data_IF_517724584683
#
_entry.id   IF_517724584683
#
_cell.length_a   1.000
_cell.length_b   1.000
_cell.length_c   1.000
_cell.angle_alpha   90.00
_cell.angle_beta   90.00
_cell.angle_gamma   90.00
#
_symmetry.space_group_name_H-M   'P 1'
#
loop_
_entity.id
_entity.type
_entity.pdbx_description
1 polymer ?
#
# COMPACT_ATOMS: atom_id res chain seq x y z
N UNK A 1 -7.55 11.03 -20.68
CA UNK A 1 -8.78 10.65 -21.04
C UNK A 1 -8.07 9.07 -21.68
N UNK A 2 -8.99 8.28 -21.09
CA UNK A 2 -9.03 6.88 -21.41
C UNK A 2 -8.44 6.56 -19.66
N UNK A 3 -8.97 6.21 -19.11
CA UNK A 3 -10.57 4.78 -18.97
C UNK A 3 -10.56 3.76 -19.56
N UNK A 4 -9.79 2.74 -18.76
CA UNK A 4 -9.67 1.66 -18.46
C UNK A 4 -9.86 0.96 -17.12
N UNK A 5 -11.27 1.20 -16.96
CA UNK A 5 -12.08 0.11 -16.42
C UNK A 5 -11.48 -1.76 -16.66
N UNK A 6 -10.62 -1.96 -16.25
CA UNK A 6 -10.64 -3.64 -16.42
C UNK A 6 -11.46 -4.03 -15.37
N UNK A 7 -12.53 -5.07 -16.21
CA UNK A 7 -13.59 -5.20 -14.77
C UNK A 7 -13.14 -6.99 -14.26
N UNK A 8 -12.60 -6.22 -13.14
CA UNK A 8 -12.14 -7.86 -11.97
C UNK A 8 -13.64 -8.36 -11.48
N UNK A 9 -13.38 -9.54 -12.53
CA UNK A 9 -14.70 -10.15 -11.83
C UNK A 9 -14.20 -11.43 -10.85
N UNK A 10 -15.14 -11.11 -10.30
CA UNK A 10 -15.55 -12.02 -9.10
C UNK A 10 -17.24 -12.83 -8.84
N UNK A 11 -17.66 -13.57 -9.50
CA UNK A 11 -18.86 -14.30 -9.29
C UNK A 11 -18.06 -15.30 -8.04
N UNK A 12 -18.24 -15.45 -6.89
CA UNK A 12 -18.50 -16.36 -5.86
C UNK A 12 -19.53 -16.49 -5.22
N UNK A 13 -20.44 -16.94 -5.61
CA UNK A 13 -21.83 -16.83 -4.40
C UNK A 13 -22.02 -18.68 -4.19
N UNK A 14 -20.98 -18.44 -2.93
CA UNK A 14 -21.59 -19.68 -1.71
C UNK A 14 -22.90 -19.79 -0.97
N UNK A 15 -23.85 -20.56 -1.92
CA UNK A 15 -24.98 -20.39 -0.86
C UNK A 15 -25.13 -20.97 -0.41
N UNK A 16 -24.44 -20.32 1.30
CA UNK A 16 -24.50 -21.15 2.37
C UNK A 16 -26.21 -22.02 2.60
N UNK A 17 -26.26 -23.11 2.78
CA UNK A 17 -27.62 -23.59 3.80
C UNK A 17 -27.60 -23.83 4.84
N UNK A 18 -28.42 -23.15 6.02
CA UNK A 18 -27.85 -23.01 7.38
C UNK A 18 -27.72 -21.68 7.53
N UNK A 19 -28.60 -20.69 7.38
CA UNK A 19 -28.44 -19.41 7.85
C UNK A 19 -28.71 -19.05 9.65
N UNK A 20 -29.73 -19.95 10.09
CA UNK A 20 -29.73 -19.75 11.78
C UNK A 20 -28.29 -20.09 12.31
N UNK A 21 -27.82 -21.13 11.59
CA UNK A 21 -26.57 -22.24 12.73
C UNK A 21 -25.40 -21.21 12.41
N UNK A 22 -25.29 -20.84 11.18
CA UNK A 22 -24.26 -19.69 10.61
C UNK A 22 -24.23 -18.01 11.13
N UNK A 23 -25.77 -17.61 11.63
CA UNK A 23 -25.32 -16.74 12.54
C UNK A 23 -25.22 -16.47 13.96
N UNK A 24 -25.65 -17.80 14.45
CA UNK A 24 -25.38 -18.46 15.62
C UNK A 24 -23.98 -18.20 15.93
N UNK A 25 -23.49 -18.95 15.17
CA UNK A 25 -21.57 -19.38 15.30
C UNK A 25 -21.14 -18.01 14.27
N UNK A 26 -21.42 -17.26 14.17
CA UNK A 26 -20.98 -15.50 13.74
C UNK A 26 -21.19 -14.84 14.75
N UNK A 27 -22.18 -15.16 15.41
CA UNK A 27 -22.35 -13.97 16.83
C UNK A 27 -21.52 -14.45 17.63
N UNK A 28 -21.43 -15.70 18.08
CA UNK A 28 -20.78 -16.42 19.33
C UNK A 28 -19.20 -16.06 18.91
N UNK A 29 -18.82 -15.90 18.21
CA UNK A 29 -17.61 -15.78 17.23
C UNK A 29 -16.91 -14.39 17.73
N UNK A 30 -17.97 -13.47 17.30
CA UNK A 30 -17.94 -11.80 17.12
C UNK A 30 -18.09 -11.30 18.72
N UNK A 31 -18.88 -12.18 19.35
CA UNK A 31 -19.01 -12.01 21.31
C UNK A 31 -18.09 -12.47 22.12
N UNK A 32 -16.84 -13.19 21.22
CA UNK A 32 -16.02 -14.24 21.86
C UNK A 32 -14.56 -13.34 21.46
N UNK A 33 -14.16 -12.98 20.46
CA UNK A 33 -13.60 -11.63 19.66
C UNK A 33 -13.75 -10.49 20.69
N UNK A 34 -14.41 -10.01 21.20
CA UNK A 34 -14.95 -8.77 21.44
C UNK A 34 -14.48 -8.52 23.08
N UNK A 35 -13.33 -8.57 22.99
CA UNK A 35 -12.13 -7.93 24.30
C UNK A 35 -12.81 -6.93 24.52
N UNK A 36 -13.18 -7.22 25.85
CA UNK A 36 -14.27 -5.35 26.40
C UNK A 36 -13.90 -4.45 26.26
N UNK A 37 -14.95 -3.66 25.86
CA UNK A 37 -14.87 -2.02 25.66
C UNK A 37 -14.18 -0.85 26.01
N UNK A 38 -13.00 -1.55 26.85
CA UNK A 38 -12.18 -0.28 27.67
C UNK A 38 -11.82 0.52 26.77
N UNK A 39 -12.25 1.81 26.34
CA UNK A 39 -11.88 2.67 25.70
C UNK A 39 -10.14 2.56 25.58
N UNK A 40 -9.38 2.55 24.58
CA UNK A 40 -8.35 1.83 24.69
C UNK A 40 -8.15 3.10 24.87
N UNK A 41 -6.41 3.72 25.71
CA UNK A 41 -5.75 4.85 25.61
C UNK A 41 -5.29 5.38 24.58
N UNK A 42 -6.12 6.41 24.50
CA UNK A 42 -5.98 7.01 23.35
C UNK A 42 -4.86 8.07 23.57
N UNK A 43 -3.33 7.40 23.68
CA UNK A 43 -2.24 8.15 22.73
C UNK A 43 -2.67 9.35 21.55
N UNK A 44 -2.13 10.43 21.85
CA UNK A 44 -2.00 10.92 20.59
C UNK A 44 -1.20 10.76 19.16
N UNK A 45 -0.72 9.72 19.16
CA UNK A 45 -0.06 9.53 18.34
C UNK A 45 -1.51 8.11 17.58
N UNK A 46 -2.31 7.52 18.44
CA UNK A 46 -3.75 6.78 18.09
C UNK A 46 -4.01 7.38 17.28
N UNK A 47 -4.70 8.61 17.99
CA UNK A 47 -6.07 9.89 17.83
C UNK A 47 -5.12 10.61 16.63
N UNK A 48 -4.37 10.71 15.99
CA UNK A 48 -3.79 11.24 14.73
C UNK A 48 -3.74 10.10 13.76
N UNK A 49 -3.39 8.82 14.33
CA UNK A 49 -3.27 7.96 12.61
C UNK A 49 -5.05 7.74 12.85
N UNK A 50 -6.00 7.74 13.86
CA UNK A 50 -7.33 7.47 13.48
C UNK A 50 -7.52 8.67 12.45
N UNK A 51 -7.70 9.56 12.57
CA UNK A 51 -7.73 11.03 11.75
C UNK A 51 -7.03 10.66 10.55
N UNK A 52 -6.16 10.08 10.95
CA UNK A 52 -5.24 10.25 9.39
C UNK A 52 -5.67 9.04 8.41
N UNK A 53 -6.22 8.01 8.68
CA UNK A 53 -7.10 7.15 8.13
C UNK A 53 -8.32 7.74 7.70
N UNK A 54 -9.11 8.05 8.37
CA UNK A 54 -10.58 8.37 8.01
C UNK A 54 -10.56 9.92 7.43
N UNK A 55 -9.47 10.21 7.46
CA UNK A 55 -9.44 11.70 6.10
C UNK A 55 -8.33 10.99 4.51
N UNK A 56 -7.65 10.27 4.57
CA UNK A 56 -6.91 9.37 3.59
C UNK A 56 -7.39 7.86 3.11
N UNK A 57 -8.40 7.89 3.72
CA UNK A 57 -9.41 6.68 2.96
C UNK A 57 -9.90 6.48 2.02
N UNK A 58 -10.07 6.20 0.95
CA UNK A 58 -10.91 5.85 -0.17
C UNK A 58 -10.71 4.63 -0.57
N UNK A 59 -11.93 4.39 -1.67
CA UNK A 59 -12.24 3.38 -2.31
C UNK A 59 -11.99 3.49 -3.78
N UNK A 60 -11.27 2.79 -4.25
CA UNK A 60 -10.88 2.60 -5.77
C UNK A 60 -12.10 1.82 -6.17
N UNK A 61 -12.31 2.36 -7.83
CA UNK A 61 -13.53 1.57 -8.66
C UNK A 61 -13.40 0.16 -8.46
N UNK A 62 -12.56 -0.38 -8.15
CA UNK A 62 -12.11 -1.75 -8.86
C UNK A 62 -12.14 -2.57 -7.36
N UNK A 63 -13.22 -1.25 -6.18
CA UNK A 63 -13.28 -2.22 -4.58
C UNK A 63 -12.11 -2.42 -3.63
N UNK A 64 -10.82 -2.07 -4.44
CA UNK A 64 -9.96 -1.86 -2.86
C UNK A 64 -9.95 -0.78 -1.90
N UNK A 65 -9.77 -0.49 -0.74
CA UNK A 65 -9.29 0.34 0.20
C UNK A 65 -8.01 0.94 0.22
N UNK A 66 -7.79 2.53 -0.36
CA UNK A 66 -6.77 2.69 -0.32
C UNK A 66 -6.35 3.63 0.76
N UNK A 67 -5.27 3.74 1.39
CA UNK A 67 -5.07 4.69 2.49
C UNK A 67 -3.53 5.20 2.64
N UNK A 68 -3.36 6.85 2.39
CA UNK A 68 -2.13 7.23 2.68
C UNK A 68 -1.32 6.74 3.75
N UNK A 69 -0.28 6.54 3.85
CA UNK A 69 1.00 6.36 5.13
C UNK A 69 0.63 7.73 5.60
N UNK A 70 1.13 7.48 7.11
CA UNK A 70 1.04 9.05 7.41
C UNK A 70 2.70 9.35 7.64
N UNK A 71 2.64 10.74 7.11
CA UNK A 71 4.31 11.31 7.62
C UNK A 71 4.45 11.71 9.46
N UNK A 72 5.08 11.65 9.93
CA UNK A 72 5.24 11.94 11.41
C UNK A 72 5.39 13.63 11.32
N UNK A 73 4.59 14.45 11.49
CA UNK A 73 4.71 16.22 11.60
C UNK A 73 5.43 16.91 11.50
N UNK A 74 6.60 16.30 12.20
CA UNK A 74 8.19 16.66 12.05
C UNK A 74 8.15 16.83 11.11
N UNK A 75 8.36 15.98 10.20
CA UNK A 75 8.74 16.19 8.58
C UNK A 75 8.34 16.77 8.03
N UNK A 76 7.36 17.55 8.28
CA UNK A 76 6.51 18.49 7.09
C UNK A 76 7.14 19.67 6.79
N UNK A 77 8.29 20.36 7.63
CA UNK A 77 8.23 21.61 7.12
C UNK A 77 9.77 21.69 6.85
N UNK A 78 10.66 20.88 7.50
CA UNK A 78 11.67 20.99 7.77
C UNK A 78 12.77 19.68 8.07
N UNK A 79 12.49 18.72 6.68
CA UNK A 79 13.21 16.87 7.01
C UNK A 79 14.44 17.24 6.27
N UNK A 80 15.51 17.37 7.75
CA UNK A 80 17.01 17.31 7.23
C UNK A 80 17.09 15.87 6.95
N UNK A 81 16.88 14.74 5.04
CA UNK A 81 17.09 13.71 5.36
C UNK A 81 18.47 13.98 5.14
N UNK A 82 19.95 14.83 5.68
CA UNK A 82 21.22 14.36 6.09
C UNK A 82 21.71 14.34 4.60
N UNK A 83 22.95 13.32 4.59
CA UNK A 83 23.33 12.87 3.46
C UNK A 83 22.48 11.70 2.59
N UNK A 84 21.38 11.64 2.65
CA UNK A 84 20.52 10.34 2.23
C UNK A 84 20.68 10.60 0.70
N UNK A 85 20.88 11.92 0.04
CA UNK A 85 20.65 12.21 -1.52
C UNK A 85 22.29 11.66 -1.77
N UNK A 86 23.12 11.94 -1.23
CA UNK A 86 24.82 11.70 -1.02
C UNK A 86 24.97 10.08 -1.31
N UNK A 87 23.97 9.24 -0.34
CA UNK A 87 23.83 7.87 -0.08
C UNK A 87 22.90 6.98 -1.45
N UNK A 88 22.02 7.70 -1.35
CA UNK A 88 21.14 7.04 -2.89
C UNK A 88 22.26 7.50 -3.92
N UNK A 89 22.67 8.59 -4.90
CA UNK A 89 23.26 8.79 -5.70
C UNK A 89 24.59 7.44 -5.61
N UNK A 90 25.29 7.72 -4.56
CA UNK A 90 26.51 6.54 -4.66
C UNK A 90 25.56 4.86 -5.43
N UNK A 91 25.06 4.57 -4.44
CA UNK A 91 24.18 3.10 -4.68
C UNK A 91 23.91 3.35 -6.19
N UNK A 92 23.16 4.36 -6.06
CA UNK A 92 23.21 4.43 -8.23
C UNK A 92 24.06 4.22 -9.03
N UNK A 93 24.71 5.32 -8.81
CA UNK A 93 26.04 4.84 -9.65
C UNK A 93 27.10 3.48 -9.44
N UNK A 94 26.68 2.69 -8.22
CA UNK A 94 27.31 1.59 -8.04
C UNK A 94 26.35 0.85 -9.26
N UNK A 95 25.14 0.48 -8.86
CA UNK A 95 24.05 -0.58 -9.43
C UNK A 95 24.81 -0.14 -11.25
N UNK A 96 24.73 0.76 -12.16
CA UNK A 96 24.89 1.05 -13.03
C UNK A 96 26.15 0.72 -13.18
N UNK A 97 27.42 0.55 -12.39
CA UNK A 97 29.10 0.19 -12.93
C UNK A 97 28.59 -1.13 -12.88
N UNK A 98 27.57 -1.97 -12.09
CA UNK A 98 27.18 -3.77 -11.80
C UNK A 98 27.16 -3.99 -13.20
N UNK A 99 25.59 -3.21 -13.65
CA UNK A 99 25.47 -3.43 -15.09
C UNK A 99 25.82 -3.11 -16.32
N UNK A 100 26.57 -2.38 -16.06
CA UNK A 100 27.94 -2.47 -17.04
C UNK A 100 28.56 -3.01 -17.67
N UNK A 101 29.03 -3.97 -16.28
CA UNK A 101 29.99 -4.95 -16.52
C UNK A 101 29.43 -6.39 -16.89
N UNK A 102 28.05 -6.32 -16.75
CA UNK A 102 27.28 -7.62 -16.73
C UNK A 102 26.33 -7.37 -17.22
N UNK A 103 26.50 -8.03 -18.82
CA UNK A 103 25.54 -7.78 -20.17
C UNK A 103 24.43 -8.90 -19.34
N UNK A 104 24.03 -9.76 -19.14
CA UNK A 104 23.71 -10.69 -18.67
C UNK A 104 22.45 -10.01 -17.64
N UNK A 105 22.65 -9.58 -16.40
CA UNK A 105 21.93 -8.87 -15.68
C UNK A 105 21.81 -7.47 -16.26
N UNK A 106 22.20 -7.11 -17.07
CA UNK A 106 21.82 -5.51 -17.88
C UNK A 106 20.37 -5.71 -18.00
N UNK A 107 20.71 -7.10 -18.81
CA UNK A 107 19.15 -7.76 -19.84
C UNK A 107 17.60 -7.47 -18.87
N UNK A 108 18.25 -8.75 -17.79
CA UNK A 108 17.54 -9.38 -16.72
C UNK A 108 16.67 -7.98 -15.77
N UNK A 109 17.58 -6.89 -15.75
CA UNK A 109 17.49 -5.81 -14.84
C UNK A 109 16.01 -4.96 -15.78
N UNK A 110 16.65 -4.31 -17.35
CA UNK A 110 15.50 -3.93 -18.05
C UNK A 110 14.58 -4.43 -18.07
N UNK A 111 14.36 -5.96 -18.82
CA UNK A 111 13.16 -6.07 -18.94
C UNK A 111 12.27 -6.47 -17.65
N UNK A 112 12.84 -6.35 -16.26
CA UNK A 112 11.77 -6.28 -15.32
C UNK A 112 11.64 -5.49 -14.65
N UNK A 113 12.04 -3.94 -15.15
CA UNK A 113 11.41 -2.24 -15.60
C UNK A 113 10.57 -2.04 -16.05
N UNK A 114 10.79 -2.94 -17.46
CA UNK A 114 9.74 -2.87 -19.03
C UNK A 114 8.26 -3.17 -18.14
N UNK A 115 8.27 -4.70 -17.51
CA UNK A 115 7.25 -5.72 -17.07
C UNK A 115 6.39 -4.80 -15.91
N UNK A 116 7.94 -4.15 -14.94
CA UNK A 116 7.18 -3.54 -13.85
C UNK A 116 6.16 -2.19 -14.21
N UNK A 117 6.52 -1.38 -15.40
CA UNK A 117 5.93 -0.09 -16.03
C UNK A 117 4.96 -0.54 -16.33
N UNK A 118 4.91 -1.67 -17.50
CA UNK A 118 3.60 -2.31 -18.28
C UNK A 118 2.65 -2.77 -17.21
N UNK A 119 2.78 -3.29 -16.20
CA UNK A 119 1.87 -3.43 -14.90
C UNK A 119 1.40 -2.20 -14.27
N UNK A 120 1.59 -1.17 -14.49
CA UNK A 120 1.35 0.27 -14.18
C UNK A 120 1.86 0.13 -12.47
N UNK A 121 2.76 -0.32 -12.25
CA UNK A 121 3.44 -0.35 -10.84
C UNK A 121 4.24 0.35 -10.43
N UNK A 122 4.91 1.31 -11.72
CA UNK A 122 5.55 2.65 -11.80
C UNK A 122 5.40 3.27 -12.71
N UNK A 123 5.54 4.40 -12.66
CA UNK A 123 4.93 5.82 -13.35
C UNK A 123 6.46 6.76 -13.80
N UNK A 124 6.76 7.18 -14.89
CA UNK A 124 7.92 7.73 -15.46
C UNK A 124 7.69 9.71 -14.35
N UNK A 125 8.27 9.81 -14.00
CA UNK A 125 8.13 11.64 -12.65
C UNK A 125 7.86 12.46 -14.21
N UNK A 126 7.24 12.76 -14.10
CA UNK A 126 7.33 14.09 -15.50
C UNK A 126 8.00 14.71 -14.40
N UNK A 127 9.37 15.68 -15.00
CA UNK A 127 10.03 16.51 -14.33
C UNK A 127 9.21 17.91 -14.16
N UNK A 128 9.34 18.03 -13.28
CA UNK A 128 8.80 19.79 -12.66
C UNK A 128 9.98 20.81 -12.31
#
# INVERSE_FOLDING_TARGET
MLSRDEPCYFKHCFLSKGWNTLDKTLRSFWETENISKEQPIISDELSYCKKHFEKTRFRKPCGRYSVSLPFKEIIQENVNLGDSKSIVSKRLDQLWRRLDRDPKLNNLYTKFIEEYLSLDHMEERSQT
#
